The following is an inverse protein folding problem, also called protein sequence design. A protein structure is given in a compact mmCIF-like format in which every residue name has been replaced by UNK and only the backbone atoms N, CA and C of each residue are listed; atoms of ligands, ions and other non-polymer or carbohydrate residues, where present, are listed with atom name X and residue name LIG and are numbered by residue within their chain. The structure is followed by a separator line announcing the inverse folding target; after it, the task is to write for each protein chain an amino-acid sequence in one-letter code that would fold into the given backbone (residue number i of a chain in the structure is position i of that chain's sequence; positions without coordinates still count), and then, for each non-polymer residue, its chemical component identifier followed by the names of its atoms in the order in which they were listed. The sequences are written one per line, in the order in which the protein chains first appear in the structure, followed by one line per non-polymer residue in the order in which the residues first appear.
data_IF_173256879853
#
_entry.id   IF_173256879853
#
_cell.length_a   1.000
_cell.length_b   1.000
_cell.length_c   1.000
_cell.angle_alpha   90.00
_cell.angle_beta   90.00
_cell.angle_gamma   90.00
#
_symmetry.space_group_name_H-M   'P 1'
#
loop_
_entity.id
_entity.type
_entity.pdbx_description
1 polymer ?
#
# COMPACT_ATOMS: atom_id res chain seq x y z
N UNK A 1 -7.42 19.43 12.68
CA UNK A 1 -6.83 18.25 11.97
C UNK A 1 -6.04 17.50 12.93
N UNK A 2 -6.49 16.41 13.45
CA UNK A 2 -5.72 15.23 14.16
C UNK A 2 -4.10 15.19 13.19
N UNK A 3 -3.17 15.02 13.34
CA UNK A 3 -2.40 14.32 12.70
C UNK A 3 -1.95 13.18 12.85
N UNK A 4 -1.75 12.16 12.07
CA UNK A 4 -1.42 10.84 12.18
C UNK A 4 0.00 11.01 13.01
N UNK A 5 0.74 12.13 13.04
CA UNK A 5 2.48 12.41 13.53
C UNK A 5 2.45 11.86 15.39
N UNK A 6 1.09 11.95 15.71
CA UNK A 6 1.17 11.21 17.29
C UNK A 6 0.71 9.85 17.32
N UNK A 7 0.49 8.88 17.01
CA UNK A 7 -0.27 7.61 17.04
C UNK A 7 0.53 6.44 17.42
N UNK A 8 0.57 6.55 18.43
CA UNK A 8 1.63 5.21 18.83
C UNK A 8 0.92 4.25 18.34
N UNK A 9 -0.46 3.58 17.83
CA UNK A 9 -0.54 2.79 17.57
C UNK A 9 -0.29 2.24 16.08
N UNK A 10 0.00 3.41 15.40
CA UNK A 10 0.58 3.01 14.08
C UNK A 10 2.47 2.32 14.59
N UNK A 11 3.10 3.35 14.79
CA UNK A 11 4.60 2.37 15.50
C UNK A 11 3.99 1.10 15.84
N UNK A 12 3.22 0.80 16.77
CA UNK A 12 3.23 -0.30 17.35
C UNK A 12 2.89 -0.94 16.24
N UNK A 13 2.20 -0.67 14.84
CA UNK A 13 1.60 -1.81 14.11
C UNK A 13 3.03 -2.04 13.15
N UNK A 14 3.33 -0.99 13.09
CA UNK A 14 4.88 -0.85 12.05
C UNK A 14 5.60 -2.24 12.89
N UNK A 15 6.14 -2.14 14.16
CA UNK A 15 6.92 -3.08 14.83
C UNK A 15 6.32 -4.61 14.71
N UNK A 16 5.26 -4.67 14.30
CA UNK A 16 5.13 -6.33 14.41
C UNK A 16 5.02 -6.94 13.09
N UNK A 17 5.35 -5.98 11.53
CA UNK A 17 5.14 -6.39 10.42
C UNK A 17 6.40 -6.69 10.00
N UNK A 18 6.40 -7.97 9.85
CA UNK A 18 7.56 -8.88 9.02
C UNK A 18 8.37 -7.98 8.22
N UNK A 19 7.47 -7.56 7.00
CA UNK A 19 8.64 -6.95 6.53
C UNK A 19 8.78 -5.15 6.87
N UNK A 20 8.78 -4.79 7.50
CA UNK A 20 9.33 -3.43 8.68
C UNK A 20 11.03 -4.20 9.08
N UNK A 21 11.77 -3.06 8.54
CA UNK A 21 13.10 -3.82 9.02
C UNK A 21 13.58 -3.34 10.33
N UNK A 22 12.83 -2.47 11.10
CA UNK A 22 13.21 -2.18 12.13
C UNK A 22 13.02 -3.23 13.32
N UNK A 23 14.42 -3.20 14.23
CA UNK A 23 14.08 -4.42 15.32
C UNK A 23 14.14 -4.05 16.76
N UNK A 24 14.29 -2.64 16.67
CA UNK A 24 13.87 -1.70 18.07
C UNK A 24 12.44 -0.83 18.44
N UNK A 25 12.48 -0.11 19.58
CA UNK A 25 11.52 0.97 18.99
C UNK A 25 11.53 1.80 18.20
N UNK A 26 9.98 1.79 17.52
CA UNK A 26 9.88 2.58 16.41
C UNK A 26 9.08 3.99 16.80
N UNK A 27 9.63 5.04 16.14
CA UNK A 27 9.09 6.13 16.28
C UNK A 27 8.34 6.69 15.00
N UNK A 28 7.25 6.99 14.47
CA UNK A 28 6.53 7.85 13.45
C UNK A 28 7.28 9.23 13.55
N UNK A 29 7.72 9.66 12.60
CA UNK A 29 8.48 11.19 12.96
C UNK A 29 7.19 12.01 11.63
N UNK A 30 7.09 11.42 10.53
CA UNK A 30 6.10 12.38 9.60
C UNK A 30 4.49 10.77 8.73
N UNK A 31 3.64 11.74 9.08
CA UNK A 31 2.98 11.06 8.08
C UNK A 31 2.50 11.59 6.62
N UNK A 32 3.14 11.56 5.57
CA UNK A 32 2.39 12.36 4.45
C UNK A 32 1.19 11.80 3.87
N UNK A 33 -0.12 11.58 3.87
CA UNK A 33 -1.06 10.92 3.29
C UNK A 33 -1.05 11.65 2.00
N UNK A 34 -1.85 11.03 0.23
CA UNK A 34 -1.69 10.88 -0.77
C UNK A 34 -2.93 11.35 -1.19
N UNK A 35 -3.69 11.69 -2.23
CA UNK A 35 -5.03 11.19 -2.67
C UNK A 35 -5.99 10.66 -2.64
N UNK A 36 -7.16 10.56 -1.93
CA UNK A 36 -7.92 9.69 -1.60
C UNK A 36 -8.14 8.99 -3.04
N UNK A 37 -7.61 7.47 -3.49
CA UNK A 37 -8.36 6.75 -4.25
C UNK A 37 -10.01 6.44 -4.32
N UNK A 38 -10.43 6.21 -3.07
CA UNK A 38 -11.78 6.09 -2.39
C UNK A 38 -11.74 6.73 -1.43
N UNK A 39 -12.79 7.93 -1.84
CA UNK A 39 -13.43 8.92 -0.27
C UNK A 39 -13.94 8.22 0.84
N UNK A 40 -13.39 8.68 2.21
CA UNK A 40 -13.93 7.82 3.70
C UNK A 40 -15.49 7.58 3.78
N UNK A 41 -16.37 8.48 2.85
CA UNK A 41 -17.77 8.29 3.20
C UNK A 41 -17.97 6.88 1.79
N UNK A 42 -17.14 6.35 1.24
CA UNK A 42 -17.43 5.01 -0.01
C UNK A 42 -17.07 3.88 0.96
N UNK A 43 -16.69 3.27 2.05
CA UNK A 43 -16.17 2.44 2.80
C UNK A 43 -16.31 1.03 1.83
N UNK A 44 -15.00 0.97 2.09
CA UNK A 44 -13.49 1.61 2.35
C UNK A 44 -13.04 3.03 1.61
N UNK A 45 -12.93 3.86 2.72
CA UNK A 45 -12.00 5.06 2.15
C UNK A 45 -10.96 4.56 2.00
N UNK A 46 -10.03 4.54 0.81
CA UNK A 46 -8.32 4.44 0.69
C UNK A 46 -7.60 5.35 0.26
N UNK A 47 -6.33 5.44 1.00
CA UNK A 47 -5.54 5.80 0.11
C UNK A 47 -4.03 5.33 0.33
N UNK A 48 -3.17 6.10 -0.19
CA UNK A 48 -1.59 5.68 0.47
C UNK A 48 -1.22 6.50 1.50
N UNK A 49 -0.78 6.42 2.26
CA UNK A 49 0.57 7.03 3.18
C UNK A 49 2.02 6.71 3.32
N UNK A 50 2.40 7.75 3.24
CA UNK A 50 4.05 7.71 3.18
C UNK A 50 4.79 8.11 4.88
N UNK A 51 4.98 7.19 5.20
CA UNK A 51 5.06 7.05 6.83
C UNK A 51 6.75 6.99 7.14
N UNK A 52 7.52 8.11 7.48
CA UNK A 52 8.70 8.20 7.96
C UNK A 52 8.94 7.94 9.15
N UNK A 53 9.92 6.90 9.60
CA UNK A 53 10.39 6.70 10.84
C UNK A 53 11.57 6.78 11.44
N UNK A 54 11.76 6.42 13.17
CA UNK A 54 12.94 5.92 13.44
C UNK A 54 13.03 4.92 14.15
N UNK A 55 13.71 4.19 13.91
CA UNK A 55 14.41 2.73 14.41
C UNK A 55 15.34 2.72 15.50
N UNK A 56 15.49 2.62 16.91
CA UNK A 56 16.77 3.13 17.44
C UNK A 56 17.30 4.33 16.85
N UNK A 57 18.43 4.17 15.77
CA UNK A 57 19.17 5.54 15.40
C UNK A 57 19.27 5.68 13.74
N UNK A 58 18.23 4.65 12.54
CA UNK A 58 17.84 4.30 11.87
C UNK A 58 16.79 5.01 10.93
N UNK A 59 16.66 6.10 10.23
CA UNK A 59 15.31 6.45 9.81
C UNK A 59 15.00 5.44 8.40
N UNK A 60 14.15 5.74 8.26
CA UNK A 60 13.36 4.85 7.05
C UNK A 60 12.11 5.70 6.40
N UNK A 61 11.58 4.89 5.59
CA UNK A 61 10.40 5.45 4.90
C UNK A 61 9.85 4.69 4.56
N UNK A 62 8.39 4.38 4.45
CA UNK A 62 7.65 3.35 4.55
C UNK A 62 6.51 3.53 3.65
N UNK A 63 5.78 2.90 2.65
CA UNK A 63 4.74 3.06 2.01
C UNK A 63 3.65 2.22 2.40
N UNK A 64 2.43 2.64 3.26
CA UNK A 64 1.47 1.79 4.24
C UNK A 64 0.27 2.18 3.75
N UNK A 65 -0.13 1.95 2.23
CA UNK A 65 -1.49 2.35 2.13
C UNK A 65 -2.52 1.26 3.27
N UNK A 66 -3.69 2.49 3.28
CA UNK A 66 -4.61 2.51 4.46
C UNK A 66 -5.91 2.60 3.66
N UNK A 67 -6.81 1.82 4.47
CA UNK A 67 -7.99 1.74 4.43
C UNK A 67 -9.33 2.00 5.82
N UNK A 68 -9.76 3.07 5.54
CA UNK A 68 -10.77 3.42 6.41
C UNK A 68 -12.35 2.88 6.15
N UNK A 69 -12.87 2.39 7.74
CA UNK A 69 -13.84 1.70 7.56
C UNK A 69 -14.62 2.44 8.88
N UNK A 70 -15.98 2.42 8.18
CA UNK A 70 -16.93 3.39 9.05
C UNK A 70 -17.24 2.71 10.36
N UNK A 71 -17.53 0.92 10.28
CA UNK A 71 -17.46 0.04 11.15
C UNK A 71 -16.02 -0.85 11.11
N UNK A 72 -15.98 -1.22 12.64
CA UNK A 72 -15.22 -2.16 12.78
C UNK A 72 -15.21 -3.83 12.32
N UNK A 73 -13.89 -4.17 11.49
CA UNK A 73 -14.22 -5.36 10.87
C UNK A 73 -13.35 -6.46 11.63
N UNK A 74 -13.93 -7.61 11.92
CA UNK A 74 -12.96 -8.68 13.04
C UNK A 74 -11.84 -10.06 11.77
N UNK A 75 -12.88 -9.50 11.00
CA UNK A 75 -12.38 -10.27 9.84
C UNK A 75 -10.74 -9.64 9.11
N UNK A 76 -10.85 -8.52 9.55
CA UNK A 76 -9.63 -7.56 9.34
C UNK A 76 -8.67 -7.23 10.48
N UNK A 77 -8.55 -7.86 11.31
CA UNK A 77 -8.06 -7.68 13.13
C UNK A 77 -6.69 -8.25 12.60
N UNK A 78 -5.85 -8.59 11.70
CA UNK A 78 -4.46 -8.67 12.16
C UNK A 78 -3.80 -7.64 11.11
N UNK A 79 -4.47 -6.72 10.57
CA UNK A 79 -4.62 -5.60 9.33
C UNK A 79 -4.98 -4.01 10.33
N UNK A 80 -5.48 -4.65 11.88
CA UNK A 80 -6.10 -3.52 12.28
C UNK A 80 -4.80 -2.61 12.70
N UNK A 81 -4.92 -1.20 12.74
CA UNK A 81 -3.62 -0.18 13.27
C UNK A 81 -4.54 0.62 14.60
N UNK A 82 -5.76 1.08 14.52
CA UNK A 82 -6.50 1.79 15.30
C UNK A 82 -7.77 2.32 14.95
N UNK A 83 -8.74 3.56 15.78
CA UNK A 83 -9.36 4.00 15.56
C UNK A 83 -8.90 5.67 15.00
N UNK A 84 -9.44 6.67 14.32
CA UNK A 84 -9.49 7.80 13.95
C UNK A 84 -10.91 8.53 13.58
N UNK A 85 -10.87 10.00 14.05
CA UNK A 85 -12.06 11.03 13.33
C UNK A 85 -11.41 11.65 12.68
N UNK A 86 -12.44 11.58 11.43
CA UNK A 86 -11.97 12.44 9.98
C UNK A 86 -13.53 13.33 9.91
N UNK A 87 -13.62 14.43 9.84
CA UNK A 87 -15.04 15.41 9.85
C UNK A 87 -15.70 14.59 10.86
N UNK A 88 -15.80 14.94 12.20
CA UNK A 88 -16.33 14.66 12.87
C UNK A 88 -17.12 12.90 12.93
N UNK A 89 -16.93 12.21 12.30
CA UNK A 89 -16.84 10.85 12.43
C UNK A 89 -15.79 9.64 12.46
N UNK A 90 -16.17 8.94 13.35
CA UNK A 90 -15.30 7.67 13.36
C UNK A 90 -14.78 6.85 12.46
N UNK A 91 -13.41 6.64 12.68
CA UNK A 91 -13.22 5.39 11.26
C UNK A 91 -12.28 4.47 11.81
N UNK A 92 -12.43 3.14 11.59
CA UNK A 92 -11.60 1.96 11.95
C UNK A 92 -10.56 2.08 10.65
N UNK A 93 -9.41 2.03 11.18
CA UNK A 93 -8.14 2.11 10.21
C UNK A 93 -7.33 0.75 10.36
N UNK A 94 -7.25 -0.02 8.99
CA UNK A 94 -6.48 -1.07 8.54
C UNK A 94 -5.62 -0.90 7.63
N UNK A 95 -4.50 -1.61 7.58
CA UNK A 95 -3.76 -1.79 6.54
C UNK A 95 -4.24 -2.94 5.41
N UNK A 96 -4.07 -1.23 4.11
CA UNK A 96 -5.51 -2.01 3.02
C UNK A 96 -5.06 -3.13 2.15
N UNK A 97 -3.47 -3.59 2.38
CA UNK A 97 -3.42 -4.99 1.79
C UNK A 97 -3.82 -6.07 2.62
N UNK A 98 -4.64 -5.98 3.45
CA UNK A 98 -5.16 -6.91 4.50
C UNK A 98 -6.29 -6.94 4.35
N UNK A 99 -7.13 -5.81 3.36
CA UNK A 99 -8.09 -5.53 3.24
C UNK A 99 -9.16 -5.76 1.83
N UNK A 100 -9.77 -6.98 1.32
CA UNK A 100 -10.05 -7.39 -0.09
C UNK A 100 -10.73 -6.51 -1.01
N UNK A 101 -11.53 -5.78 -0.50
CA UNK A 101 -12.10 -4.57 -0.96
C UNK A 101 -11.42 -3.21 -1.68
N UNK A 102 -10.28 -3.19 -0.32
CA UNK A 102 -9.24 -1.60 -0.58
C UNK A 102 -8.42 -1.96 -1.70
N UNK A 103 -7.85 -3.42 -1.16
CA UNK A 103 -7.43 -3.83 -2.59
C UNK A 103 -7.76 -3.50 -4.19
N UNK A 104 -8.87 -3.97 -4.45
CA UNK A 104 -9.63 -3.83 -5.30
C UNK A 104 -9.20 -2.01 -5.45
N UNK A 105 -9.44 -1.39 -4.53
CA UNK A 105 -9.54 0.02 -4.82
C UNK A 105 -7.98 0.35 -5.63
N UNK A 106 -6.93 -0.35 -4.99
CA UNK A 106 -4.99 0.38 -5.20
C UNK A 106 -5.39 -0.33 -6.49
N UNK A 107 -5.91 -1.50 -6.91
CA UNK A 107 -5.87 -1.97 -8.22
C UNK A 107 -6.17 -1.47 -9.09
N UNK A 108 -7.67 -0.47 -8.87
CA UNK A 108 -8.60 0.43 -10.12
C UNK A 108 -7.38 0.77 -10.80
N UNK A 109 -6.65 1.83 -10.47
CA UNK A 109 -5.43 2.08 -11.48
C UNK A 109 -5.20 1.43 -12.50
N UNK A 110 -5.35 0.07 -12.92
CA UNK A 110 -4.71 -0.83 -13.85
C UNK A 110 -5.39 -0.78 -14.60
N UNK A 111 -7.67 -0.76 -14.08
CA UNK A 111 -8.57 -0.70 -15.13
C UNK A 111 -8.66 0.33 -15.74
N UNK A 112 -8.96 0.23 -16.96
CA UNK A 112 -8.82 0.99 -18.25
C UNK A 112 -10.41 1.95 -17.76
N UNK A 113 -10.43 2.93 -18.03
CA UNK A 113 -11.32 4.24 -18.09
C UNK A 113 -11.42 4.57 -16.62
N UNK A 114 -10.25 4.65 -15.74
CA UNK A 114 -10.28 4.86 -14.00
C UNK A 114 -9.65 5.68 -14.47
N UNK A 115 -10.31 7.19 -13.44
CA UNK A 115 -9.30 8.62 -13.14
C UNK A 115 -9.01 8.42 -11.65
N UNK A 116 -7.33 8.40 -11.66
CA UNK A 116 -6.45 8.57 -11.01
C UNK A 116 -6.45 10.04 -10.43
N UNK A 117 -5.75 10.37 -8.92
CA UNK A 117 -5.47 11.41 -8.28
C UNK A 117 -4.36 11.91 -9.09
N UNK A 118 -3.63 13.42 -8.87
CA UNK A 118 -3.08 13.81 -10.24
C UNK A 118 -0.97 13.49 -9.34
N UNK A 119 -1.46 13.12 -8.12
CA UNK A 119 -0.31 12.54 -6.94
C UNK A 119 -0.13 11.29 -7.21
N UNK A 120 -0.72 10.45 -7.80
CA UNK A 120 -0.70 8.66 -7.98
C UNK A 120 -0.66 8.59 -9.69
N UNK A 121 0.29 7.96 -10.51
CA UNK A 121 0.03 7.75 -11.52
C UNK A 121 0.58 5.75 -11.78
N UNK A 122 -0.50 5.29 -12.02
CA UNK A 122 -0.31 4.10 -12.94
C UNK A 122 0.77 4.33 -14.39
N UNK A 123 1.45 3.71 -14.18
CA UNK A 123 2.50 3.14 -15.32
C UNK A 123 2.07 1.88 -15.96
N UNK A 124 1.63 1.77 -17.37
CA UNK A 124 1.31 0.15 -18.36
C UNK A 124 2.09 0.18 -19.60
N UNK A 125 2.67 -0.78 -19.26
CA UNK A 125 3.23 -1.28 -20.02
C UNK A 125 2.48 -2.13 -21.40
N UNK A 126 2.99 -2.22 -22.64
CA UNK A 126 2.24 -3.10 -23.85
C UNK A 126 1.02 -2.94 -23.49
N UNK A 127 0.15 -1.64 -23.00
CA UNK A 127 -1.44 -1.95 -22.86
C UNK A 127 -2.18 -2.98 -21.54
N UNK A 128 -1.40 -3.09 -20.74
CA UNK A 128 -1.50 -4.06 -19.76
C UNK A 128 -2.97 -3.22 -19.30
N UNK A 129 -4.03 -4.06 -19.20
CA UNK A 129 -5.00 -3.28 -18.16
C UNK A 129 -5.79 -4.93 -17.28
N UNK A 130 -6.12 -4.31 -16.07
CA UNK A 130 -6.87 -5.40 -15.24
C UNK A 130 -8.41 -5.41 -15.69
N UNK A 131 -9.29 -6.45 -15.23
CA UNK A 131 -10.49 -6.47 -15.49
C UNK A 131 -11.35 -6.34 -14.17
N UNK A 132 -12.07 -5.06 -14.17
CA UNK A 132 -12.83 -4.42 -13.25
C UNK A 132 -13.29 -5.51 -12.73
N UNK A 133 -13.12 -5.65 -10.83
CA UNK A 133 -13.69 -6.15 -10.18
C UNK A 133 -12.53 -7.56 -10.17
N UNK A 134 -11.49 -7.64 -10.42
CA UNK A 134 -10.77 -9.15 -10.87
C UNK A 134 -10.44 -9.31 -9.05
N UNK A 135 -10.68 -10.76 -9.07
CA UNK A 135 -10.13 -11.34 -7.94
C UNK A 135 -8.45 -10.76 -7.57
N UNK A 136 -8.96 -10.74 -6.18
CA UNK A 136 -7.08 -10.55 -5.38
C UNK A 136 -7.16 -11.02 -4.05
N UNK A 137 -5.86 -12.13 -4.06
CA UNK A 137 -5.39 -12.74 -2.88
C UNK A 137 -3.99 -12.40 -2.11
N UNK A 138 -4.11 -11.54 -1.17
CA UNK A 138 -2.66 -11.50 -1.05
C UNK A 138 -1.82 -12.85 -0.38
N UNK A 139 -0.75 -13.51 -1.24
CA UNK A 139 0.08 -13.99 -0.72
C UNK A 139 0.72 -13.82 0.37
N UNK A 140 0.69 -12.94 1.07
CA UNK A 140 1.91 -12.61 2.47
C UNK A 140 2.75 -11.52 2.42
N UNK A 141 3.31 -11.27 3.41
CA UNK A 141 4.81 -10.42 3.27
C UNK A 141 5.46 -11.14 3.28
N UNK A 142 6.72 -10.83 2.04
CA UNK A 142 8.19 -11.32 2.05
C UNK A 142 8.68 -10.05 3.25
N UNK A 143 9.96 -10.03 3.39
CA UNK A 143 10.99 -9.09 3.90
C UNK A 143 11.20 -8.14 3.44
N UNK A 144 10.47 -7.32 2.39
CA UNK A 144 10.21 -6.03 2.24
C UNK A 144 9.30 -5.66 1.32
N UNK A 145 8.64 -6.15 0.92
CA UNK A 145 7.15 -6.22 0.18
C UNK A 145 6.20 -7.19 0.62
N UNK A 146 5.24 -6.70 0.04
CA UNK A 146 3.30 -7.15 0.23
C UNK A 146 3.25 -7.80 -1.44
N UNK A 147 2.93 -8.95 -1.57
CA UNK A 147 2.84 -9.24 -2.39
C UNK A 147 1.17 -10.11 -2.82
N UNK A 148 0.37 -9.30 -4.03
CA UNK A 148 -0.48 -9.88 -4.32
C UNK A 148 -1.13 -10.47 -5.69
N UNK A 149 -1.89 -11.19 -6.05
CA UNK A 149 -2.16 -12.11 -6.76
C UNK A 149 -3.47 -11.26 -7.30
N UNK A 150 -3.26 -10.54 -8.40
CA UNK A 150 -4.62 -10.18 -9.10
C UNK A 150 -5.54 -10.83 -10.64
N UNK A 151 -5.83 -11.31 -10.40
CA UNK A 151 -6.18 -12.31 -11.57
C UNK A 151 -4.48 -13.70 -12.25
N UNK A 152 -4.30 -13.06 -13.51
CA UNK A 152 -2.65 -13.92 -13.78
C UNK A 152 -1.62 -13.20 -13.21
N UNK A 153 -1.90 -11.94 -12.98
CA UNK A 153 -0.69 -11.56 -12.69
C UNK A 153 -0.32 -11.09 -10.88
N UNK A 154 0.81 -10.59 -10.47
CA UNK A 154 1.17 -10.80 -9.47
C UNK A 154 1.60 -9.21 -9.22
N UNK A 155 1.31 -8.38 -7.97
CA UNK A 155 1.45 -6.87 -7.81
C UNK A 155 2.47 -7.15 -6.57
N UNK A 156 3.44 -6.23 -6.72
CA UNK A 156 4.41 -6.20 -5.73
C UNK A 156 4.16 -4.74 -4.97
N UNK A 157 4.42 -4.70 -3.59
CA UNK A 157 3.73 -3.84 -2.96
C UNK A 157 4.90 -3.16 -2.38
N UNK A 158 6.23 -2.32 -2.27
CA UNK A 158 7.21 -1.92 -1.73
C UNK A 158 6.67 -1.15 -0.64
N UNK A 159 7.10 -1.81 0.70
CA UNK A 159 6.89 -1.18 1.78
C UNK A 159 7.64 -0.43 1.98
N UNK A 160 8.97 -0.49 2.46
CA UNK A 160 9.79 0.25 2.13
C UNK A 160 10.65 1.16 1.05
N UNK A 161 10.77 2.70 1.11
CA UNK A 161 10.94 3.29 0.10
C UNK A 161 11.69 3.70 -0.19
N UNK A 162 13.50 3.81 -0.97
CA UNK A 162 14.19 4.83 -1.59
C UNK A 162 14.68 5.88 -1.98
N UNK A 163 15.17 6.59 -2.10
CA UNK A 163 15.49 8.04 -2.89
C UNK A 163 15.85 7.06 -4.47
N UNK A 164 15.10 7.67 -5.36
CA UNK A 164 15.58 6.87 -7.18
C UNK A 164 14.95 5.82 -7.20
N UNK A 165 14.67 5.44 -8.44
CA UNK A 165 14.22 4.21 -9.23
C UNK A 165 14.38 3.03 -8.49
N UNK A 166 13.21 2.23 -7.94
CA UNK A 166 13.52 0.67 -7.68
C UNK A 166 14.75 -0.04 -8.36
N UNK A 167 15.78 -0.31 -8.28
CA UNK A 167 16.77 -1.45 -8.68
C UNK A 167 15.82 -2.63 -8.95
N UNK A 168 15.09 -3.22 -8.80
CA UNK A 168 14.05 -4.26 -8.95
C UNK A 168 13.13 -4.11 -10.34
N UNK A 169 12.87 -2.89 -10.23
CA UNK A 169 11.93 -2.67 -11.51
C UNK A 169 12.86 -1.83 -12.36
N UNK A 170 13.93 -1.14 -11.97
CA UNK A 170 15.03 -1.04 -13.44
C UNK A 170 15.42 -2.28 -14.01
N UNK A 171 15.65 -3.19 -13.47
CA UNK A 171 16.24 -4.82 -13.59
C UNK A 171 15.02 -5.79 -14.66
N UNK A 172 13.93 -5.44 -13.92
CA UNK A 172 13.05 -6.41 -14.47
C UNK A 172 11.90 -5.99 -16.07
N UNK A 173 12.53 -4.02 -15.76
CA UNK A 173 11.89 -3.18 -17.17
C UNK A 173 13.02 -3.58 -18.50
N UNK A 174 14.71 -3.64 -17.86
CA UNK A 174 15.46 -4.05 -18.99
C UNK A 174 14.97 -5.47 -19.53
N UNK A 175 14.99 -6.09 -18.96
CA UNK A 175 15.05 -7.63 -19.44
C UNK A 175 13.63 -7.68 -19.89
N UNK A 176 12.38 -7.31 -19.83
CA UNK A 176 11.06 -7.03 -20.83
C UNK A 176 11.41 -6.46 -21.94
N UNK A 177 12.71 -5.65 -21.62
CA UNK A 177 12.58 -4.59 -23.18
C UNK A 177 13.40 -6.19 -23.94
N UNK A 178 13.93 -6.79 -23.54
CA UNK A 178 14.89 -7.78 -24.12
C UNK A 178 14.47 -8.78 -24.57
N UNK A 179 12.98 -9.43 -23.91
CA UNK A 179 11.87 -10.26 -24.38
C UNK A 179 12.53 -11.38 -23.83
N UNK A 180 13.33 -11.41 -22.76
CA UNK A 180 14.00 -12.87 -21.66
C UNK A 180 12.57 -13.42 -21.40
N UNK A 181 12.98 -14.55 -21.79
CA UNK A 181 12.08 -15.60 -22.04
C UNK A 181 11.92 -16.31 -20.22
N UNK A 182 13.01 -16.16 -19.27
CA UNK A 182 13.59 -16.21 -18.30
C UNK A 182 12.75 -15.77 -17.32
N UNK A 183 12.19 -14.46 -17.48
CA UNK A 183 11.39 -13.86 -16.16
C UNK A 183 9.68 -13.38 -16.50
N UNK A 184 9.02 -13.23 -15.57
CA UNK A 184 7.89 -12.66 -15.78
C UNK A 184 7.89 -11.14 -16.74
N UNK A 185 7.21 -10.64 -17.65
CA UNK A 185 7.03 -9.58 -18.07
C UNK A 185 6.94 -8.53 -16.93
N UNK A 186 7.30 -7.12 -16.33
CA UNK A 186 6.73 -5.87 -16.41
C UNK A 186 5.73 -5.45 -16.77
N UNK A 187 4.85 -5.14 -16.10
CA UNK A 187 3.59 -5.24 -17.08
C UNK A 187 2.98 -3.50 -16.77
N UNK A 188 3.11 -3.04 -15.36
CA UNK A 188 3.08 -1.81 -15.14
C UNK A 188 3.99 -1.00 -13.62
#
# INVERSE_FOLDING_TARGET
MSTWTERPELAAYLGRQRWFAGSEQVTVTEVRPLAWLSDPSSDPGVRFEIVSVVSGTEPGVYNVPLSYRQEPREDLSYGFIGATVLDDRTYYVYDALHDSEARGVLLGGFVDGTEMPDDIHYGRLQGFTLAEGVDNVLLGAEQSNTTVIAGESLVKFFRRLSPGVNPDIEVQEALTLVSSDEISPLLG
#
